data_IF_537061061933
#
_entry.id   IF_537061061933
#
_cell.length_a   1.000
_cell.length_b   1.000
_cell.length_c   1.000
_cell.angle_alpha   90.00
_cell.angle_beta   90.00
_cell.angle_gamma   90.00
#
_symmetry.space_group_name_H-M   'P 1'
#
loop_
_entity.id
_entity.type
_entity.pdbx_description
1 polymer ?
#
# COMPACT_ATOMS: atom_id res chain seq x y z
N UNK A 1 9.03 0.56 -22.38
CA UNK A 1 8.43 1.62 -21.55
C UNK A 1 7.92 2.85 -22.90
N UNK A 2 6.88 2.72 -23.19
CA UNK A 2 6.51 4.40 -24.02
C UNK A 2 5.49 4.99 -22.95
N UNK A 3 4.75 6.09 -23.62
CA UNK A 3 5.10 7.55 -22.30
C UNK A 3 2.87 6.61 -22.41
N UNK A 4 2.61 6.34 -23.48
CA UNK A 4 1.36 5.98 -23.09
C UNK A 4 0.89 4.65 -22.41
N UNK A 5 1.95 3.75 -22.47
CA UNK A 5 1.91 1.98 -21.40
C UNK A 5 2.42 3.03 -20.32
N UNK A 6 3.51 4.20 -20.05
CA UNK A 6 3.44 4.92 -18.50
C UNK A 6 2.06 5.49 -18.22
N UNK A 7 1.27 5.88 -18.64
CA UNK A 7 -0.03 6.15 -18.22
C UNK A 7 -0.96 5.25 -18.26
N UNK A 8 -1.29 4.60 -18.57
CA UNK A 8 -1.99 3.34 -18.66
C UNK A 8 -1.37 2.75 -17.02
N UNK A 9 -0.35 2.39 -17.11
CA UNK A 9 0.10 1.63 -15.78
C UNK A 9 -0.63 2.92 -14.60
N UNK A 10 0.20 4.20 -14.68
CA UNK A 10 -0.04 5.34 -13.36
C UNK A 10 -1.46 4.96 -13.60
N UNK A 11 -2.74 4.83 -14.62
CA UNK A 11 -3.79 5.05 -14.18
C UNK A 11 -4.57 3.90 -13.66
N UNK A 12 -3.67 2.47 -13.92
CA UNK A 12 -4.26 1.45 -13.10
C UNK A 12 -3.85 1.55 -11.75
N UNK A 13 -3.10 1.86 -11.28
CA UNK A 13 -2.71 1.93 -9.91
C UNK A 13 -3.21 2.63 -9.43
N UNK A 14 -3.31 3.81 -9.63
CA UNK A 14 -4.81 4.78 -9.19
C UNK A 14 -5.86 4.01 -8.82
N UNK A 15 -6.83 3.69 -9.99
CA UNK A 15 -7.50 3.08 -10.04
C UNK A 15 -7.58 1.77 -9.00
N UNK A 16 -6.80 0.95 -8.83
CA UNK A 16 -6.50 0.37 -7.43
C UNK A 16 -6.31 0.80 -6.33
N UNK A 17 -5.63 1.62 -6.23
CA UNK A 17 -5.86 2.78 -5.08
C UNK A 17 -6.79 2.65 -4.18
N UNK A 18 -8.12 3.40 -5.35
CA UNK A 18 -9.07 4.04 -4.76
C UNK A 18 -10.26 3.01 -4.99
N UNK A 19 -10.05 2.02 -5.45
CA UNK A 19 -11.17 1.03 -5.26
C UNK A 19 -10.28 0.36 -3.82
N UNK A 20 -9.55 0.17 -3.53
CA UNK A 20 -8.79 -0.48 -2.29
C UNK A 20 -9.54 0.56 -1.15
N UNK A 21 -9.41 2.12 -1.37
CA UNK A 21 -9.73 3.12 -0.05
C UNK A 21 -11.40 2.98 0.11
N UNK A 22 -11.72 2.55 -1.58
CA UNK A 22 -14.03 2.31 -1.35
C UNK A 22 -14.09 1.28 -0.37
N UNK A 23 -13.04 -0.19 -0.67
CA UNK A 23 -13.39 -1.14 0.23
C UNK A 23 -12.96 -1.06 1.34
N UNK A 24 -12.15 -0.19 1.55
CA UNK A 24 -11.90 0.12 3.33
C UNK A 24 -12.91 0.92 3.93
N UNK A 25 -13.57 1.87 3.08
CA UNK A 25 -14.58 2.80 3.47
C UNK A 25 -16.12 2.14 3.85
N UNK A 26 -16.05 0.77 2.76
CA UNK A 26 -17.57 0.04 3.18
C UNK A 26 -17.12 -0.83 4.34
N UNK A 27 -15.55 -1.44 4.47
CA UNK A 27 -15.14 -2.28 5.77
C UNK A 27 -15.85 -1.53 7.30
N UNK A 28 -15.67 -0.18 6.83
CA UNK A 28 -15.42 0.94 8.01
C UNK A 28 -16.66 0.84 9.08
N UNK A 29 -17.66 0.37 7.62
CA UNK A 29 -19.41 0.77 8.15
C UNK A 29 -20.08 -0.08 8.32
N UNK A 30 -20.70 -0.25 9.45
CA UNK A 30 -21.63 -1.60 10.31
C UNK A 30 -22.52 -1.71 9.41
N UNK A 31 -23.68 -0.58 8.94
CA UNK A 31 -24.78 -0.62 8.36
C UNK A 31 -24.09 -1.37 7.03
N UNK A 32 -23.08 -1.59 6.42
CA UNK A 32 -22.62 -2.26 5.05
C UNK A 32 -22.48 -3.50 5.13
N UNK A 33 -22.20 -4.49 6.51
CA UNK A 33 -22.02 -5.49 6.71
C UNK A 33 -23.08 -6.61 5.95
N UNK A 34 -24.23 -6.10 6.47
CA UNK A 34 -25.40 -7.10 6.12
C UNK A 34 -25.53 -6.90 4.13
N UNK A 35 -24.95 -5.82 3.57
CA UNK A 35 -25.06 -6.02 2.18
C UNK A 35 -23.73 -6.36 1.79
N UNK A 36 -22.41 -5.99 2.33
CA UNK A 36 -21.30 -7.47 2.04
C UNK A 36 -21.53 -8.42 2.42
N UNK A 37 -22.02 -9.03 3.36
CA UNK A 37 -22.25 -10.47 3.56
C UNK A 37 -23.35 -10.98 2.01
N UNK A 38 -24.14 -9.97 1.66
CA UNK A 38 -24.63 -11.17 0.65
C UNK A 38 -24.48 -10.75 -0.63
N UNK A 39 -23.27 -9.99 -0.99
CA UNK A 39 -22.85 -9.86 -1.83
C UNK A 39 -21.50 -10.44 -2.18
N UNK A 40 -21.26 -11.49 -2.93
CA UNK A 40 -20.14 -12.09 -3.40
C UNK A 40 -19.60 -10.91 -4.55
N UNK A 41 -18.80 -10.12 -3.80
CA UNK A 41 -18.30 -8.85 -4.59
C UNK A 41 -16.88 -9.37 -4.64
N UNK A 42 -16.23 -9.07 -6.47
CA UNK A 42 -15.16 -10.06 -6.48
C UNK A 42 -13.89 -8.57 -6.78
N UNK A 43 -13.41 -8.15 -6.27
CA UNK A 43 -12.27 -6.94 -7.08
C UNK A 43 -11.52 -7.36 -7.87
N UNK A 44 -11.10 -7.02 -9.00
CA UNK A 44 -9.80 -7.43 -10.04
C UNK A 44 -9.59 -6.28 -10.44
N UNK A 45 -8.33 -6.60 -10.92
CA UNK A 45 -7.71 -5.29 -11.58
C UNK A 45 -8.23 -4.20 -12.62
N UNK A 46 -9.35 -4.43 -12.89
CA UNK A 46 -9.77 -2.95 -13.37
C UNK A 46 -11.24 -3.26 -13.32
N UNK A 47 -11.91 -3.93 -12.18
CA UNK A 47 -13.23 -3.80 -12.05
C UNK A 47 -13.94 -4.49 -11.15
N UNK A 48 -15.29 -4.07 -10.76
CA UNK A 48 -15.91 -4.73 -9.13
C UNK A 48 -16.58 -5.53 -10.11
N UNK A 49 -16.97 -6.77 -9.85
CA UNK A 49 -17.51 -7.81 -10.20
C UNK A 49 -18.44 -8.39 -9.11
N UNK A 50 -19.68 -8.18 -9.45
CA UNK A 50 -20.65 -8.92 -8.39
C UNK A 50 -21.08 -10.09 -8.86
N UNK A 51 -20.54 -11.13 -8.30
CA UNK A 51 -21.45 -12.49 -8.51
C UNK A 51 -22.71 -13.20 -7.78
N UNK A 52 -23.50 -13.66 -8.08
CA UNK A 52 -24.45 -14.40 -7.69
C UNK A 52 -24.28 -15.68 -7.05
N UNK A 53 -23.49 -16.55 -7.95
CA UNK A 53 -23.08 -17.73 -6.70
C UNK A 53 -22.06 -17.98 -6.72
N UNK A 54 -21.50 -18.53 -5.31
CA UNK A 54 -19.71 -19.25 -5.13
C UNK A 54 -19.54 -19.99 -5.92
N UNK A 55 -19.95 -20.81 -6.39
CA UNK A 55 -19.37 -21.85 -7.21
C UNK A 55 -18.41 -21.45 -8.03
N UNK A 56 -18.80 -20.41 -8.98
CA UNK A 56 -17.62 -19.84 -9.55
C UNK A 56 -16.39 -19.40 -9.12
N UNK A 57 -16.71 -18.96 -7.85
CA UNK A 57 -15.41 -18.56 -7.52
C UNK A 57 -14.13 -19.42 -7.55
N UNK A 58 -14.61 -20.46 -7.19
CA UNK A 58 -14.07 -22.03 -6.30
C UNK A 58 -12.70 -22.18 -7.69
N UNK A 59 -13.93 -22.37 -8.90
CA UNK A 59 -13.53 -22.31 -9.79
C UNK A 59 -12.52 -21.74 -10.78
N UNK A 60 -12.82 -20.07 -10.64
CA UNK A 60 -12.01 -19.32 -10.92
C UNK A 60 -10.69 -19.07 -10.52
N UNK A 61 -10.53 -19.34 -9.07
CA UNK A 61 -9.30 -19.22 -8.81
C UNK A 61 -8.86 -20.57 -7.74
N UNK A 62 -8.81 -21.22 -8.43
CA UNK A 62 -8.14 -22.62 -7.98
C UNK A 62 -7.14 -22.93 -8.63
N UNK A 63 -6.20 -23.12 -7.51
CA UNK A 63 -4.73 -23.44 -7.74
C UNK A 63 -3.67 -22.05 -8.22
N UNK A 64 -4.66 -20.90 -7.83
CA UNK A 64 -4.09 -19.88 -6.89
C UNK A 64 -3.28 -19.35 -5.42
N UNK A 65 -2.52 -19.72 -5.61
CA UNK A 65 -1.18 -19.51 -4.19
C UNK A 65 -1.34 -18.21 -3.90
N UNK A 66 -2.58 -17.41 -2.84
CA UNK A 66 -2.28 -16.23 -2.47
C UNK A 66 -1.34 -16.06 -1.61
N UNK A 67 -0.38 -15.06 -1.19
CA UNK A 67 0.80 -15.13 -0.17
C UNK A 67 -0.49 -13.71 0.48
N UNK A 68 -0.57 -14.16 2.04
CA UNK A 68 -0.97 -13.60 2.64
C UNK A 68 -0.85 -12.18 2.85
N UNK A 69 -0.25 -11.05 1.60
CA UNK A 69 0.14 -9.80 1.78
C UNK A 69 -0.32 -9.27 0.25
N UNK A 70 -1.53 -9.77 -0.38
CA UNK A 70 -2.38 -9.22 -0.98
C UNK A 70 -3.63 -9.98 -2.11
N UNK A 71 -4.72 -9.36 -0.96
CA UNK A 71 -5.64 -10.52 -1.06
C UNK A 71 -6.89 -9.79 -1.94
N UNK A 72 -7.26 -10.63 -2.97
CA UNK A 72 -8.26 -10.37 -3.40
C UNK A 72 -9.19 -11.64 -2.04
N UNK A 73 -9.59 -11.24 -0.68
CA UNK A 73 -10.30 -11.64 0.28
C UNK A 73 -11.65 -11.42 -0.31
N UNK A 74 -12.34 -12.38 -0.81
CA UNK A 74 -13.68 -12.09 -1.44
C UNK A 74 -14.44 -10.79 0.51
N UNK A 75 -14.78 -9.31 -0.57
CA UNK A 75 -14.88 -8.58 0.54
C UNK A 75 -16.16 -8.77 1.74
N UNK A 76 -16.63 -9.92 1.23
CA UNK A 76 -17.71 -10.67 2.51
C UNK A 76 -17.17 -11.07 3.52
N UNK A 77 -15.66 -11.80 3.24
CA UNK A 77 -15.08 -12.52 4.23
C UNK A 77 -14.43 -11.36 5.04
N UNK A 78 -13.81 -10.33 4.30
CA UNK A 78 -12.91 -9.52 5.54
C UNK A 78 -13.83 -8.82 6.48
N UNK A 79 -15.11 -8.44 5.73
CA UNK A 79 -16.52 -8.19 6.42
C UNK A 79 -16.94 -8.89 7.53
N UNK A 80 -17.00 -10.12 7.43
CA UNK A 80 -17.50 -10.88 8.40
C UNK A 80 -16.45 -10.63 9.56
N UNK A 81 -14.59 -11.25 9.32
CA UNK A 81 -13.75 -10.94 10.28
C UNK A 81 -14.01 -9.66 10.79
N UNK A 82 -13.97 -8.62 10.34
CA UNK A 82 -14.23 -7.27 11.11
C UNK A 82 -15.34 -6.97 12.04
N UNK A 83 -16.48 -7.23 11.12
CA UNK A 83 -18.12 -7.55 12.25
C UNK A 83 -17.65 -8.52 13.62
N UNK A 84 -16.88 -9.71 13.61
CA UNK A 84 -16.85 -10.29 14.51
C UNK A 84 -15.44 -10.13 15.77
N UNK A 85 -14.70 -8.55 14.85
CA UNK A 85 -13.24 -8.35 15.96
C UNK A 85 -13.70 -7.30 16.96
N UNK A 86 -13.29 -7.35 18.04
CA UNK A 86 -13.22 -5.94 19.47
C UNK A 86 -12.70 -4.09 18.11
N UNK A 87 -13.28 -3.49 18.83
CA UNK A 87 -12.90 -2.13 18.43
C UNK A 87 -11.55 -1.74 18.30
N UNK A 88 -10.77 -2.60 18.65
CA UNK A 88 -8.76 -2.30 18.49
C UNK A 88 -8.46 -2.77 17.77
N UNK A 89 -9.30 -4.15 17.56
CA UNK A 89 -8.66 -5.01 16.48
C UNK A 89 -9.26 -4.43 15.12
N UNK A 90 -10.56 -4.02 15.13
CA UNK A 90 -10.83 -2.92 14.25
C UNK A 90 -10.00 -2.43 13.47
N UNK A 91 -9.46 -1.44 14.63
CA UNK A 91 -8.81 -0.26 14.37
C UNK A 91 -7.22 -0.54 13.77
N UNK A 92 -6.43 -1.89 14.26
CA UNK A 92 -5.84 -2.40 13.73
C UNK A 92 -5.71 -2.80 12.05
N UNK A 93 -6.53 -3.44 11.92
CA UNK A 93 -6.94 -3.84 10.49
C UNK A 93 -7.29 -2.64 9.69
N UNK A 94 -7.98 -1.60 10.09
CA UNK A 94 -8.08 -0.66 9.06
C UNK A 94 -6.77 0.01 8.73
N UNK A 95 -6.07 0.25 10.05
CA UNK A 95 -4.03 1.02 9.49
C UNK A 95 -3.81 -0.23 8.74
N UNK A 96 -3.77 -1.54 9.23
CA UNK A 96 -3.10 -2.18 8.32
C UNK A 96 -3.22 -2.27 7.06
N UNK A 97 -4.67 -2.30 6.80
CA UNK A 97 -5.33 -2.31 5.49
C UNK A 97 -4.95 -0.78 4.41
N UNK A 98 -4.81 0.31 5.19
CA UNK A 98 -4.72 1.39 4.70
C UNK A 98 -2.69 1.64 4.62
N UNK A 99 -2.30 1.10 5.07
CA UNK A 99 -0.75 0.88 5.00
C UNK A 99 -0.36 0.33 3.60
N UNK A 100 -0.97 -1.05 3.62
CA UNK A 100 -0.67 -1.87 2.51
C UNK A 100 -1.05 -0.88 1.43
N UNK A 101 -2.57 -0.11 1.00
CA UNK A 101 -2.95 0.16 -0.26
C UNK A 101 -1.41 1.54 -0.38
N UNK A 102 -1.36 2.09 0.54
CA UNK A 102 -0.11 3.37 0.42
C UNK A 102 1.04 2.61 0.09
N UNK A 103 1.29 1.02 0.60
CA UNK A 103 2.69 0.65 0.14
C UNK A 103 2.62 0.39 -1.39
N UNK A 104 1.73 0.16 -2.06
CA UNK A 104 1.10 -0.66 -3.37
C UNK A 104 1.51 0.75 -3.72
N UNK A 105 0.57 1.84 -3.90
CA UNK A 105 0.25 3.27 -4.55
C UNK A 105 2.08 3.32 -4.55
N UNK A 106 2.50 3.99 -3.82
CA UNK A 106 4.21 4.31 -3.76
C UNK A 106 5.72 3.57 -4.19
N UNK A 107 5.13 2.21 -4.17
CA UNK A 107 6.68 0.85 -4.83
C UNK A 107 5.84 1.58 -6.07
N UNK A 108 4.66 0.91 -6.37
CA UNK A 108 4.53 0.96 -8.13
C UNK A 108 4.65 2.16 -8.74
N UNK A 109 4.17 2.96 -8.40
CA UNK A 109 4.60 4.26 -8.91
C UNK A 109 5.78 4.72 -9.32
N UNK A 110 6.79 4.83 -8.27
CA UNK A 110 7.89 4.88 -8.09
C UNK A 110 9.08 3.70 -9.06
N UNK A 111 8.18 2.31 -9.17
CA UNK A 111 9.35 1.49 -9.94
C UNK A 111 8.51 1.93 -11.42
N UNK A 112 7.66 2.35 -11.71
CA UNK A 112 7.39 2.46 -13.12
C UNK A 112 7.46 3.30 -13.86
N UNK A 113 7.28 4.89 -12.75
CA UNK A 113 7.88 6.75 -13.43
C UNK A 113 9.86 5.76 -13.54
N UNK A 114 10.55 5.50 -12.89
CA UNK A 114 11.77 4.96 -12.59
C UNK A 114 12.19 4.13 -13.90
N UNK A 115 11.05 3.27 -14.53
CA UNK A 115 11.41 2.11 -15.71
C UNK A 115 11.17 3.12 -16.93
N UNK A 116 10.39 4.22 -16.88
CA UNK A 116 10.61 5.23 -18.16
C UNK A 116 11.53 5.68 -18.51
N UNK A 117 11.94 6.28 -17.17
CA UNK A 117 13.11 7.13 -17.14
C UNK A 117 14.34 6.60 -17.47
N UNK A 118 14.65 5.56 -16.78
CA UNK A 118 15.81 4.14 -17.65
C UNK A 118 15.51 4.21 -19.16
N UNK A 119 14.50 3.90 -19.67
CA UNK A 119 14.13 3.56 -20.90
C UNK A 119 14.03 4.84 -21.89
N UNK A 120 14.19 5.80 -21.41
CA UNK A 120 13.95 6.50 -22.44
C UNK A 120 15.43 7.77 -21.78
N UNK A 121 16.81 7.24 -21.31
CA UNK A 121 17.64 7.93 -20.86
C UNK A 121 17.44 9.15 -20.29
N UNK A 122 16.44 9.10 -19.41
CA UNK A 122 15.77 10.81 -18.71
C UNK A 122 16.21 10.37 -16.98
N UNK A 123 16.50 9.28 -16.71
CA UNK A 123 16.56 8.70 -15.17
C UNK A 123 17.76 9.83 -14.35
N UNK A 124 18.29 10.86 -15.23
CA UNK A 124 19.07 11.39 -14.38
C UNK A 124 17.95 12.99 -14.00
N UNK A 125 17.30 12.87 -15.20
CA UNK A 125 16.47 14.23 -14.29
C UNK A 125 15.64 13.69 -13.73
N UNK A 126 15.10 12.46 -13.27
CA UNK A 126 14.16 11.79 -12.35
C UNK A 126 15.05 11.94 -10.89
N UNK A 127 16.25 11.51 -10.98
CA UNK A 127 16.99 11.83 -9.76
C UNK A 127 17.32 13.31 -9.33
N UNK A 128 17.11 14.25 -10.24
CA UNK A 128 17.26 15.70 -10.31
C UNK A 128 15.93 16.57 -9.22
N UNK A 129 14.71 15.72 -9.41
CA UNK A 129 13.65 16.36 -8.86
C UNK A 129 13.90 15.91 -6.87
N UNK A 130 13.55 17.34 -6.53
CA UNK A 130 13.37 17.38 -4.93
C UNK A 130 12.70 16.75 -4.10
N UNK A 131 12.04 15.54 -4.72
CA UNK A 131 11.16 15.26 -4.14
C UNK A 131 11.70 13.56 -4.02
N UNK A 132 12.43 13.15 -5.15
CA UNK A 132 12.76 12.09 -5.51
C UNK A 132 13.59 10.91 -4.62
N UNK A 133 14.94 11.47 -3.14
CA UNK A 133 15.29 10.61 -2.36
C UNK A 133 14.23 10.44 -1.17
N UNK A 134 13.42 11.47 -1.23
CA UNK A 134 12.37 11.33 0.33
C UNK A 134 11.23 9.96 -0.46
N UNK A 135 10.68 10.14 -1.63
CA UNK A 135 10.03 9.06 -2.37
C UNK A 135 10.68 7.84 -2.67
N UNK A 136 12.00 7.67 -2.94
CA UNK A 136 13.24 6.39 -2.88
C UNK A 136 13.00 5.78 -1.05
N UNK A 137 13.58 7.06 -0.07
CA UNK A 137 13.54 6.45 0.71
C UNK A 137 12.25 5.90 1.78
N UNK A 138 11.16 6.46 1.39
CA UNK A 138 10.09 6.16 2.11
C UNK A 138 9.99 4.57 1.05
N UNK A 139 9.90 4.73 -0.24
CA UNK A 139 9.92 3.47 -1.05
C UNK A 139 10.35 1.76 -0.16
N UNK A 140 11.66 2.40 0.23
CA UNK A 140 12.91 1.42 0.29
C UNK A 140 12.39 1.27 2.16
N UNK A 141 12.52 2.03 2.78
CA UNK A 141 11.27 1.96 4.08
C UNK A 141 10.31 0.43 3.68
N UNK A 142 9.29 0.78 2.93
CA UNK A 142 8.20 0.17 2.87
C UNK A 142 9.03 -1.20 2.47
N UNK A 143 9.76 -1.57 1.57
CA UNK A 143 10.01 -2.78 1.22
C UNK A 143 10.91 -3.68 1.85
N UNK A 144 11.75 -2.76 2.66
CA UNK A 144 12.59 -3.56 3.40
C UNK A 144 12.09 -3.26 5.57
N UNK A 145 10.72 -4.26 5.67
CA UNK A 145 10.48 -3.81 6.94
C UNK A 145 10.23 -3.05 7.59
N UNK A 146 9.82 -1.50 7.30
CA UNK A 146 9.64 -0.50 7.94
C UNK A 146 11.15 0.51 8.37
N UNK A 147 12.57 -0.03 7.51
CA UNK A 147 13.86 -0.06 8.02
C UNK A 147 14.09 1.33 6.98
N UNK A 148 14.94 2.48 7.69
CA UNK A 148 15.66 3.55 6.98
C UNK A 148 16.87 3.03 7.07
N UNK A 149 17.43 2.86 5.79
CA UNK A 149 18.57 2.63 5.90
C UNK A 149 19.44 4.05 5.23
N UNK A 150 20.39 4.85 5.82
CA UNK A 150 21.30 5.62 4.72
C UNK A 150 22.82 5.07 4.11
N UNK A 151 22.86 5.57 3.12
CA UNK A 151 23.66 5.10 2.40
C UNK A 151 25.22 5.64 3.31
N UNK A 152 24.91 6.93 3.56
CA UNK A 152 26.25 7.73 4.00
C UNK A 152 25.72 8.94 5.20
N UNK A 153 26.50 9.58 6.54
CA UNK A 153 26.20 10.68 6.97
C UNK A 153 25.18 11.34 6.58
N UNK A 154 26.03 12.38 5.08
CA UNK A 154 25.49 13.61 4.68
C UNK A 154 24.09 13.18 3.96
N UNK A 155 23.79 12.06 3.30
CA UNK A 155 22.27 12.05 3.10
C UNK A 155 21.64 11.18 4.52
N UNK A 156 21.76 10.89 5.37
CA UNK A 156 21.19 10.88 7.14
C UNK A 156 20.61 12.42 7.00
N UNK A 157 21.75 13.44 7.08
CA UNK A 157 21.84 15.05 7.56
C UNK A 157 20.57 15.71 6.77
N UNK A 158 20.41 15.21 5.51
CA UNK A 158 19.52 15.46 4.15
C UNK A 158 18.42 15.44 4.97
N UNK A 159 17.72 13.96 4.90
CA UNK A 159 16.70 13.22 5.38
C UNK A 159 16.12 13.88 6.68
N UNK A 160 17.03 13.78 7.60
CA UNK A 160 17.05 14.04 8.81
C UNK A 160 16.15 15.37 9.10
N UNK A 161 16.68 16.11 8.14
CA UNK A 161 16.13 17.86 8.01
C UNK A 161 14.98 17.93 7.44
N UNK A 162 14.62 16.87 6.44
CA UNK A 162 13.33 16.76 5.67
C UNK A 162 12.24 16.10 7.10
N UNK A 163 12.26 15.66 7.67
CA UNK A 163 11.88 14.77 8.63
C UNK A 163 11.54 15.85 10.32
N UNK A 164 12.50 16.11 10.59
CA UNK A 164 12.65 17.34 11.65
C UNK A 164 11.35 18.37 11.79
N UNK A 165 10.96 18.46 13.19
CA UNK A 165 9.56 18.96 13.25
C UNK A 165 8.36 18.35 12.50
N UNK A 166 8.25 17.12 12.04
CA UNK A 166 7.09 16.40 11.72
C UNK A 166 7.01 15.00 12.42
N UNK A 167 5.64 15.31 13.37
CA UNK A 167 5.64 13.77 14.19
C UNK A 167 5.34 12.94 13.29
N UNK A 168 5.75 12.17 12.66
CA UNK A 168 5.08 11.06 12.00
C UNK A 168 4.54 9.57 13.09
N UNK A 169 3.59 10.26 13.28
CA UNK A 169 2.48 9.47 14.49
C UNK A 169 3.34 9.20 15.94
N UNK A 170 2.75 9.64 17.01
CA UNK A 170 3.44 9.67 18.64
C UNK A 170 3.21 8.04 18.79
N UNK A 171 2.86 7.33 18.03
CA UNK A 171 2.69 5.41 18.01
C UNK A 171 4.17 5.07 18.11
N UNK A 172 4.97 5.55 16.98
CA UNK A 172 5.76 5.21 16.37
C UNK A 172 7.48 5.96 16.93
N UNK A 173 8.08 5.02 17.75
CA UNK A 173 9.54 5.61 18.10
C UNK A 173 10.35 5.57 17.10
N UNK A 174 11.78 6.82 17.02
CA UNK A 174 12.47 6.59 15.83
C UNK A 174 13.50 6.19 17.21
N UNK A 175 13.89 5.40 16.83
CA UNK A 175 16.17 4.82 16.80
C UNK A 175 16.80 4.92 16.41
N UNK A 176 17.27 6.09 16.59
CA UNK A 176 18.77 6.61 15.37
C UNK A 176 20.07 5.63 15.88
N UNK A 177 20.60 4.48 14.89
CA UNK A 177 21.78 3.96 15.29
C UNK A 177 22.50 4.74 14.34
N UNK A 178 23.87 4.61 14.36
CA UNK A 178 24.84 5.22 13.34
C UNK A 178 24.38 5.20 12.08
N UNK A 179 23.85 3.88 11.26
CA UNK A 179 23.41 4.10 9.81
C UNK A 179 22.52 3.70 9.72
N UNK A 180 21.35 3.65 10.78
CA UNK A 180 19.86 3.31 10.64
C UNK A 180 18.98 3.81 10.82
N UNK A 181 17.87 4.24 10.77
CA UNK A 181 16.28 4.95 11.90
C UNK A 181 15.61 3.69 11.23
N UNK A 182 15.31 3.52 12.60
CA UNK A 182 14.07 2.37 12.75
C UNK A 182 13.03 3.19 12.70
N UNK A 183 11.41 2.19 12.48
CA UNK A 183 9.91 2.52 12.22
C UNK A 183 10.26 1.35 13.18
N UNK A 184 10.11 1.88 14.97
CA UNK A 184 9.52 0.50 15.43
C UNK A 184 7.96 1.15 15.94
N UNK A 185 7.22 -0.21 16.34
CA UNK A 185 5.40 -0.24 16.23
C UNK A 185 6.33 -0.51 17.70
N UNK A 186 5.55 0.56 18.71
CA UNK A 186 5.40 0.08 20.27
C UNK A 186 4.62 -1.06 20.27
N UNK A 187 5.13 -1.58 20.77
CA UNK A 187 4.20 -3.00 21.21
C UNK A 187 3.85 -2.54 22.94
N UNK A 188 2.41 -1.72 23.11
CA UNK A 188 1.88 -1.84 24.35
C UNK A 188 0.50 -2.68 24.25
#
# INVERSE_FOLDING_TARGET
>A
MNKQELISQLNNIQNNFMLGLAALGLLLREDSFSVLESLLCVLTDSSISFISDTSQIHEQFKGVQFPLKVAPYPLAEAAKYIKDSDKRQRENIQREFFMMLLEVLLKESFEVIKNYCQNSNKLHLFKQQDWYDFARIVRNCLSHNFLVEYKNNQEKKKITHLLEGKELYSRYGWQASSNKLFWYRWST
#
